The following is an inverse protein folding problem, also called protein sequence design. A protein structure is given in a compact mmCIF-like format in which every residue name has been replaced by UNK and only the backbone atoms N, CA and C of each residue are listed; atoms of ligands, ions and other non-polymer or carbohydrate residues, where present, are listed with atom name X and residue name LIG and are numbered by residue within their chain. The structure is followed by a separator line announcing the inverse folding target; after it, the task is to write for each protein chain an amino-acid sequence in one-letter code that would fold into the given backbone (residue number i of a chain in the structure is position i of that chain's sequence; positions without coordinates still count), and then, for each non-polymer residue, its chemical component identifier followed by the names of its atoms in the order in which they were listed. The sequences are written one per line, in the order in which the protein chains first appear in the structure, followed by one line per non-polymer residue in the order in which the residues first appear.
data_IF_447404784827
#
_entry.id   IF_447404784827
#
_cell.length_a   1.000
_cell.length_b   1.000
_cell.length_c   1.000
_cell.angle_alpha   90.00
_cell.angle_beta   90.00
_cell.angle_gamma   90.00
#
_symmetry.space_group_name_H-M   'P 1'
#
loop_
_entity.id
_entity.type
_entity.pdbx_description
1 polymer ?
#
# COMPACT_ATOMS: atom_id res chain seq x y z
N UNK A 1 -11.48 11.09 11.98
CA UNK A 1 -11.06 9.79 13.42
C UNK A 1 -10.97 8.41 13.54
N UNK A 2 -10.66 7.86 11.78
CA UNK A 2 -10.45 6.45 11.48
C UNK A 2 -9.27 6.40 11.56
N UNK A 3 -8.10 7.61 11.68
CA UNK A 3 -6.62 7.39 11.35
C UNK A 3 -6.63 7.52 13.22
N UNK A 4 -7.33 7.79 14.52
CA UNK A 4 -6.59 7.67 15.76
C UNK A 4 -7.18 6.25 16.21
N UNK A 5 -7.95 5.46 15.87
CA UNK A 5 -8.02 4.38 16.13
C UNK A 5 -7.42 3.10 15.58
N UNK A 6 -7.03 3.16 14.48
CA UNK A 6 -6.20 2.37 13.45
C UNK A 6 -4.60 2.80 14.31
N UNK A 7 -4.25 3.99 14.89
CA UNK A 7 -2.83 4.25 15.56
C UNK A 7 -2.93 3.70 16.79
N UNK A 8 -4.20 3.84 17.25
CA UNK A 8 -4.39 2.75 18.72
C UNK A 8 -4.19 1.56 18.33
N UNK A 9 -4.55 0.73 17.99
CA UNK A 9 -4.26 -0.54 17.72
C UNK A 9 -3.31 -0.92 17.43
N UNK A 10 -2.27 0.06 16.27
CA UNK A 10 -1.06 -0.50 16.02
C UNK A 10 -0.11 -0.10 16.84
N UNK A 11 -0.32 0.46 17.58
CA UNK A 11 0.57 1.22 18.63
C UNK A 11 0.74 -0.02 20.17
N UNK A 12 -0.49 -0.72 20.09
CA UNK A 12 -0.92 -1.49 21.32
C UNK A 12 0.10 -3.19 20.50
N UNK A 13 -0.19 -2.84 19.44
CA UNK A 13 0.68 -4.57 18.53
C UNK A 13 2.38 -3.83 18.89
N UNK A 14 2.42 -2.91 18.64
CA UNK A 14 3.97 -2.20 18.91
C UNK A 14 4.71 -2.37 20.26
N UNK A 15 3.84 -2.38 20.86
CA UNK A 15 4.11 -2.01 22.60
C UNK A 15 4.11 -3.42 22.40
N UNK A 16 3.06 -4.26 23.03
CA UNK A 16 3.34 -6.14 23.08
C UNK A 16 4.46 -7.03 22.12
N UNK A 17 4.89 -6.39 20.56
CA UNK A 17 5.93 -6.29 20.27
C UNK A 17 7.36 -6.38 20.67
N UNK A 18 6.88 -5.16 21.03
CA UNK A 18 8.44 -4.79 22.27
C UNK A 18 9.00 -4.94 23.12
N UNK A 19 7.73 -5.77 23.72
CA UNK A 19 8.23 -6.48 25.10
C UNK A 19 8.88 -8.00 24.65
N UNK A 20 8.19 -8.66 23.92
CA UNK A 20 8.56 -10.23 23.27
C UNK A 20 10.01 -9.49 23.10
N UNK A 21 10.37 -8.93 21.97
CA UNK A 21 11.70 -8.40 21.80
C UNK A 21 12.69 -8.16 23.27
N UNK A 22 12.18 -7.21 24.37
CA UNK A 22 13.12 -7.31 25.46
C UNK A 22 13.65 -8.39 26.02
N UNK A 23 12.35 -8.99 26.30
CA UNK A 23 12.67 -10.81 26.42
C UNK A 23 13.39 -10.98 25.72
N UNK A 24 13.68 -11.65 24.59
CA UNK A 24 14.94 -12.12 23.83
C UNK A 24 15.95 -11.60 23.98
N UNK A 25 15.96 -10.27 23.75
CA UNK A 25 17.39 -9.41 23.84
C UNK A 25 18.12 -9.89 25.47
N UNK A 26 17.03 -9.97 26.88
CA UNK A 26 17.35 -10.16 27.85
C UNK A 26 18.18 -11.60 27.78
N UNK A 27 17.74 -12.49 26.96
CA UNK A 27 18.40 -13.95 26.86
C UNK A 27 19.41 -14.47 26.02
N UNK A 28 19.23 -13.59 24.99
CA UNK A 28 20.54 -13.58 24.39
C UNK A 28 21.47 -12.45 24.03
N UNK A 29 22.82 -13.12 23.57
CA UNK A 29 23.92 -11.68 23.15
C UNK A 29 23.94 -11.43 21.88
N UNK A 30 23.27 -12.35 20.93
CA UNK A 30 22.59 -12.24 19.86
C UNK A 30 21.84 -11.48 19.56
N UNK A 31 21.75 -10.38 18.52
CA UNK A 31 20.84 -9.26 18.23
C UNK A 31 21.27 -9.37 17.04
N UNK A 32 20.40 -9.63 16.33
CA UNK A 32 20.11 -9.55 14.62
C UNK A 32 18.90 -8.66 14.23
N UNK A 33 19.17 -7.62 13.19
CA UNK A 33 18.28 -7.23 12.97
C UNK A 33 16.42 -8.00 12.85
N UNK A 34 15.45 -7.10 13.22
CA UNK A 34 14.24 -7.72 13.22
C UNK A 34 13.66 -7.48 11.85
N UNK A 35 13.18 -8.51 11.17
CA UNK A 35 12.53 -8.53 9.85
C UNK A 35 10.83 -8.98 9.94
N UNK A 36 10.69 -8.64 8.45
CA UNK A 36 9.19 -8.86 8.05
C UNK A 36 8.22 -8.66 9.30
N UNK A 37 7.26 -9.79 9.82
CA UNK A 37 6.20 -9.07 10.88
C UNK A 37 6.76 -8.26 11.65
N UNK A 38 7.81 -8.42 12.57
CA UNK A 38 8.15 -8.27 13.26
C UNK A 38 8.73 -7.12 13.52
N UNK A 39 9.28 -6.63 12.16
CA UNK A 39 9.71 -5.36 11.78
C UNK A 39 8.39 -4.10 11.14
N UNK A 40 7.31 -4.92 10.98
CA UNK A 40 5.92 -3.98 10.89
C UNK A 40 5.44 -3.77 11.97
N UNK A 41 5.36 -4.59 12.84
CA UNK A 41 4.88 -4.31 14.45
C UNK A 41 5.57 -3.63 14.92
N UNK A 42 7.04 -4.18 15.28
CA UNK A 42 7.74 -2.61 15.93
C UNK A 42 7.63 -0.81 15.36
N UNK A 43 7.54 -1.14 13.99
CA UNK A 43 7.19 0.13 13.41
C UNK A 43 5.92 0.62 12.96
N UNK A 44 4.99 0.07 13.81
CA UNK A 44 3.35 0.49 13.94
C UNK A 44 2.74 0.26 12.53
N UNK A 45 3.33 -0.56 11.53
CA UNK A 45 2.84 -0.86 9.96
C UNK A 45 1.77 -2.12 10.46
N UNK A 46 1.04 -2.00 9.32
CA UNK A 46 -0.20 -2.77 8.79
C UNK A 46 0.18 -3.83 8.51
N UNK A 47 -0.17 -5.64 9.08
CA UNK A 47 0.00 -6.17 8.54
C UNK A 47 -0.49 -6.98 7.19
N UNK A 48 0.33 -7.44 6.00
CA UNK A 48 -0.48 -7.41 5.35
C UNK A 48 -0.87 -9.09 4.90
N UNK A 49 -1.92 -8.93 4.26
CA UNK A 49 -2.50 -10.96 3.84
C UNK A 49 -1.70 -12.00 3.58
N UNK A 50 -1.11 -12.48 4.49
CA UNK A 50 -0.21 -13.59 4.12
C UNK A 50 -1.11 -14.83 3.43
N UNK A 51 -0.42 -15.19 2.45
CA UNK A 51 -0.63 -16.78 2.03
C UNK A 51 -0.90 -17.62 3.20
N UNK A 52 -2.14 -19.05 2.61
CA UNK A 52 -2.39 -19.43 3.36
C UNK A 52 -1.06 -20.71 4.01
N UNK A 53 -0.87 -21.02 5.21
CA UNK A 53 0.31 -22.12 5.45
C UNK A 53 1.66 -21.34 5.36
N UNK A 54 1.98 -20.38 5.65
CA UNK A 54 2.97 -19.40 6.32
C UNK A 54 2.62 -19.31 7.60
N UNK A 55 3.41 -20.49 8.29
CA UNK A 55 3.08 -20.23 9.70
C UNK A 55 4.68 -19.43 10.67
N UNK A 56 5.05 -18.58 9.83
CA UNK A 56 6.71 -17.87 10.10
C UNK A 56 6.21 -16.64 11.25
N UNK A 57 4.80 -16.47 11.32
CA UNK A 57 4.25 -15.39 12.02
C UNK A 57 4.44 -15.11 13.79
N UNK A 58 4.33 -16.63 14.12
CA UNK A 58 3.84 -16.98 15.42
C UNK A 58 5.26 -16.17 16.43
N UNK A 59 6.04 -15.96 15.99
CA UNK A 59 7.60 -15.61 16.85
C UNK A 59 7.94 -14.41 16.39
N UNK A 60 9.32 -13.81 16.50
CA UNK A 60 9.94 -13.33 16.69
C UNK A 60 11.22 -13.38 14.76
N UNK A 61 10.75 -12.92 14.55
CA UNK A 61 11.59 -13.32 12.88
C UNK A 61 12.48 -12.10 12.98
N UNK A 62 13.88 -12.35 13.06
CA UNK A 62 15.23 -11.98 12.47
C UNK A 62 15.40 -12.18 10.99
N UNK A 63 16.58 -11.21 10.51
CA UNK A 63 17.37 -11.28 9.42
C UNK A 63 18.71 -11.71 9.57
N UNK A 64 19.24 -12.68 8.57
CA UNK A 64 20.79 -13.24 8.65
C UNK A 64 21.16 -12.89 7.25
N UNK A 65 22.26 -12.90 6.94
CA UNK A 65 22.86 -13.06 5.76
C UNK A 65 22.61 -14.44 4.54
N UNK A 66 23.00 -15.17 5.57
CA UNK A 66 22.94 -16.71 4.36
C UNK A 66 22.55 -17.91 5.98
N UNK A 67 22.25 -18.76 4.97
CA UNK A 67 22.06 -19.97 6.00
C UNK A 67 22.99 -20.02 7.04
N UNK A 68 24.24 -20.41 6.60
CA UNK A 68 25.35 -20.73 7.35
C UNK A 68 25.06 -19.83 9.11
N UNK A 69 24.86 -18.65 9.05
CA UNK A 69 24.41 -17.95 10.18
C UNK A 69 23.48 -18.39 10.78
N UNK A 70 22.77 -18.94 10.74
CA UNK A 70 21.44 -19.19 11.07
C UNK A 70 22.19 -20.38 12.68
N UNK A 71 21.63 -19.95 13.85
CA UNK A 71 21.63 -20.23 14.87
C UNK A 71 20.40 -21.42 15.12
N UNK A 72 19.30 -21.29 15.05
CA UNK A 72 17.98 -22.03 14.91
C UNK A 72 17.72 -22.23 16.66
N UNK A 73 17.46 -20.79 16.80
CA UNK A 73 17.38 -20.78 18.11
C UNK A 73 15.55 -21.09 18.06
N UNK A 74 14.74 -21.66 19.54
CA UNK A 74 13.43 -22.18 19.40
C UNK A 74 13.09 -20.93 19.73
N UNK A 75 11.75 -20.10 18.93
CA UNK A 75 10.79 -19.32 19.04
C UNK A 75 11.15 -18.17 17.72
N UNK A 76 12.21 -18.28 17.57
CA UNK A 76 13.12 -17.32 16.43
C UNK A 76 12.90 -17.81 15.20
N UNK A 77 11.92 -16.88 14.08
CA UNK A 77 12.16 -17.02 12.88
C UNK A 77 13.62 -16.80 12.31
N UNK A 78 14.55 -17.37 11.35
CA UNK A 78 15.26 -16.91 10.69
C UNK A 78 15.39 -16.30 9.38
N UNK A 79 14.97 -15.35 8.85
CA UNK A 79 14.90 -15.38 7.33
C UNK A 79 16.72 -14.85 6.49
N UNK A 80 17.05 -15.86 5.91
CA UNK A 80 18.22 -15.60 5.19
C UNK A 80 17.79 -14.19 3.83
N UNK A 81 18.43 -13.21 3.80
CA UNK A 81 18.54 -12.36 2.71
C UNK A 81 19.70 -11.96 2.59
N UNK A 82 20.28 -12.35 1.35
CA UNK A 82 21.91 -11.79 0.55
C UNK A 82 22.20 -10.45 0.24
N UNK A 83 20.84 -9.93 -0.34
CA UNK A 83 21.20 -8.48 -0.44
C UNK A 83 21.39 -7.31 0.38
N UNK A 84 21.45 -6.28 0.50
CA UNK A 84 21.84 -5.19 1.53
C UNK A 84 20.68 -4.82 2.22
N UNK A 85 21.15 -4.61 3.53
CA UNK A 85 20.31 -4.95 4.60
C UNK A 85 19.75 -3.60 5.17
N UNK A 86 19.00 -2.91 4.95
CA UNK A 86 18.64 -1.18 5.57
C UNK A 86 18.17 -1.69 6.83
N UNK A 87 18.97 -0.79 7.75
CA UNK A 87 18.27 -1.15 9.06
C UNK A 87 17.87 0.37 9.81
N UNK A 88 16.69 0.87 10.84
CA UNK A 88 16.53 1.99 11.45
C UNK A 88 16.53 1.09 12.70
N UNK A 89 16.70 2.02 13.87
CA UNK A 89 16.19 2.19 15.02
C UNK A 89 15.13 2.29 15.39
N UNK A 90 14.01 1.59 15.93
CA UNK A 90 12.69 1.73 16.83
C UNK A 90 13.27 1.35 18.25
N UNK A 91 13.43 2.66 18.93
CA UNK A 91 13.48 2.51 20.54
C UNK A 91 14.70 2.22 20.86
N UNK A 92 14.75 1.07 21.22
CA UNK A 92 15.96 -0.11 21.26
C UNK A 92 16.00 -1.03 21.00
N UNK A 93 15.32 -1.37 19.35
CA UNK A 93 15.28 -2.48 18.63
C UNK A 93 15.93 -1.99 17.24
N UNK A 94 16.81 -2.74 16.95
CA UNK A 94 17.75 -3.17 15.58
C UNK A 94 16.07 -3.27 14.48
N UNK A 95 16.14 -3.09 13.65
CA UNK A 95 14.89 -3.42 12.36
C UNK A 95 15.31 -3.03 10.89
N UNK A 96 14.71 -3.91 10.57
CA UNK A 96 14.97 -3.69 8.99
C UNK A 96 14.20 -2.93 8.46
N UNK A 97 14.74 -1.74 7.47
CA UNK A 97 14.51 -0.15 7.19
C UNK A 97 13.08 -1.11 6.67
N UNK A 98 12.15 -0.02 6.28
CA UNK A 98 10.91 -0.64 5.57
C UNK A 98 10.88 -0.66 4.53
N UNK A 99 11.99 0.12 3.66
CA UNK A 99 11.89 -0.44 1.74
C UNK A 99 12.12 -1.55 1.87
N UNK A 100 13.32 -2.12 2.76
CA UNK A 100 14.13 -3.46 2.60
C UNK A 100 13.23 -4.67 2.89
N UNK A 101 11.83 -4.21 3.81
CA UNK A 101 11.14 -5.01 4.39
C UNK A 101 9.81 -4.80 3.64
N UNK A 102 9.75 -3.96 2.61
CA UNK A 102 9.19 -4.35 1.68
C UNK A 102 9.27 -5.49 0.88
N UNK A 103 10.67 -5.18 0.36
CA UNK A 103 11.24 -5.69 -0.98
C UNK A 103 11.49 -7.77 -0.24
N UNK A 104 11.98 -7.49 1.00
CA UNK A 104 11.60 -9.37 1.65
C UNK A 104 10.41 -9.57 1.15
N UNK A 105 9.43 -9.03 1.53
CA UNK A 105 7.65 -9.79 1.44
C UNK A 105 7.85 -10.22 0.08
N UNK A 106 8.11 -9.23 -1.21
CA UNK A 106 7.71 -9.91 -1.99
C UNK A 106 8.14 -10.89 -2.98
N UNK A 107 8.59 -11.21 -2.45
CA UNK A 107 8.44 -13.57 -2.69
C UNK A 107 7.59 -13.93 -2.28
N UNK A 108 6.57 -13.37 -1.38
CA UNK A 108 5.92 -13.97 -0.60
C UNK A 108 4.22 -13.58 -1.20
N UNK A 109 4.31 -12.26 -0.98
CA UNK A 109 3.10 -11.77 -1.04
C UNK A 109 2.59 -11.63 -2.92
N UNK A 110 1.38 -11.77 -2.97
CA UNK A 110 0.92 -11.88 -4.45
C UNK A 110 0.99 -10.07 -4.90
N UNK A 111 1.01 -9.30 -6.07
CA UNK A 111 1.42 -8.01 -6.31
C UNK A 111 -0.16 -7.34 -5.47
N UNK A 112 -1.03 -7.51 -5.17
CA UNK A 112 -1.88 -6.76 -4.81
C UNK A 112 -1.52 -6.49 -3.21
N UNK A 113 -1.21 -7.42 -2.62
CA UNK A 113 -0.78 -7.28 -1.20
C UNK A 113 0.78 -6.62 -0.98
N UNK A 114 1.51 -6.91 -1.79
CA UNK A 114 2.70 -5.56 -1.77
C UNK A 114 2.22 -4.71 -2.36
N UNK A 115 1.36 -3.89 -3.17
CA UNK A 115 1.05 -2.81 -2.87
C UNK A 115 0.18 -2.32 -1.68
N UNK A 116 -0.89 -2.76 -1.51
CA UNK A 116 -1.52 -2.84 0.15
C UNK A 116 0.00 -2.59 1.17
N UNK A 117 0.79 -3.55 1.39
CA UNK A 117 1.87 -3.23 2.06
C UNK A 117 2.67 -2.00 1.79
N UNK A 118 2.86 -1.23 0.85
CA UNK A 118 3.82 -0.63 0.50
C UNK A 118 2.90 1.14 0.93
N UNK A 119 1.66 1.28 0.72
CA UNK A 119 0.43 2.38 0.68
C UNK A 119 0.35 2.36 2.54
N UNK A 120 0.77 0.76 3.10
CA UNK A 120 0.25 1.03 4.54
C UNK A 120 1.72 1.47 5.34
N UNK A 121 2.58 1.77 4.37
CA UNK A 121 3.95 1.88 4.70
C UNK A 121 4.29 3.65 4.66
N UNK A 122 3.18 4.62 3.98
CA UNK A 122 2.86 5.99 3.31
C UNK A 122 2.06 6.47 3.74
N UNK A 123 1.18 6.23 4.74
CA UNK A 123 0.13 6.82 5.57
C UNK A 123 0.11 8.46 5.63
N UNK A 124 -1.21 8.98 5.44
CA UNK A 124 -0.90 10.35 5.39
C UNK A 124 -0.34 11.43 6.94
N UNK A 125 -0.85 10.24 8.00
CA UNK A 125 -0.54 10.32 8.94
C UNK A 125 0.77 10.20 9.32
N UNK A 126 1.60 11.57 9.48
CA UNK A 126 2.96 11.78 9.55
C UNK A 126 3.86 10.93 10.84
N UNK A 127 2.85 10.42 11.56
CA UNK A 127 3.10 9.84 12.69
C UNK A 127 3.57 8.03 12.74
N UNK A 128 2.64 7.40 11.40
CA UNK A 128 2.48 5.86 11.07
C UNK A 128 3.25 6.54 9.89
N UNK A 129 3.66 7.78 9.03
CA UNK A 129 4.46 6.96 7.79
C UNK A 129 5.96 6.78 7.84
N UNK A 130 6.07 5.70 7.17
CA UNK A 130 7.91 5.09 7.50
C UNK A 130 8.97 5.09 6.43
N UNK A 131 8.32 5.12 5.01
CA UNK A 131 8.69 5.28 4.07
C UNK A 131 7.85 6.14 2.66
N UNK A 132 8.72 6.63 2.06
CA UNK A 132 8.14 7.54 0.69
C UNK A 132 8.05 6.42 -0.92
N UNK A 133 7.86 6.54 -1.86
CA UNK A 133 7.95 5.97 -3.13
C UNK A 133 9.68 6.26 -3.48
N UNK A 134 10.08 7.07 -3.26
CA UNK A 134 11.85 7.33 -3.55
C UNK A 134 12.60 6.66 -2.72
N UNK A 135 11.69 6.42 -1.52
CA UNK A 135 12.98 5.39 -0.92
C UNK A 135 12.63 3.85 -1.04
N UNK A 136 11.75 3.59 -1.55
CA UNK A 136 11.24 1.73 -1.96
C UNK A 136 11.93 1.71 -3.25
N UNK A 137 11.75 2.86 -3.81
CA UNK A 137 13.01 3.01 -5.82
C UNK A 137 14.15 2.92 -5.37
N UNK A 138 14.81 3.94 -4.31
CA UNK A 138 16.16 3.57 -4.06
C UNK A 138 16.85 2.49 -3.72
N UNK A 139 15.79 1.60 -2.72
CA UNK A 139 16.42 0.28 -2.68
C UNK A 139 16.59 -0.45 -3.70
N UNK A 140 15.17 -0.63 -4.58
CA UNK A 140 15.24 -1.38 -5.65
C UNK A 140 16.40 -1.20 -6.51
N UNK A 141 17.24 0.38 -6.59
CA UNK A 141 18.19 0.63 -7.12
C UNK A 141 19.51 -0.08 -6.54
N UNK A 142 19.83 0.27 -5.61
CA UNK A 142 20.53 -0.37 -4.69
C UNK A 142 20.99 -2.10 -4.61
N UNK A 143 19.99 -2.30 -4.53
CA UNK A 143 20.00 -4.22 -4.73
C UNK A 143 20.21 -4.57 -6.15
N UNK A 144 19.81 -3.75 -7.30
CA UNK A 144 20.59 -4.06 -8.57
C UNK A 144 21.97 -3.38 -8.37
N UNK A 145 22.07 -2.03 -8.32
CA UNK A 145 23.88 -2.06 -7.99
C UNK A 145 24.88 -3.29 -7.00
N UNK A 146 23.94 -4.05 -5.93
CA UNK A 146 24.86 -4.72 -5.89
C UNK A 146 25.18 -6.42 -6.65
N UNK A 147 23.59 -6.22 -7.39
CA UNK A 147 24.43 -7.53 -8.38
C UNK A 147 25.24 -7.20 -9.14
N UNK A 148 25.23 -6.08 -9.97
CA UNK A 148 26.14 -5.39 -10.85
C UNK A 148 27.29 -5.46 -10.32
N UNK A 149 27.72 -4.67 -8.93
CA UNK A 149 29.34 -5.12 -8.49
C UNK A 149 29.85 -6.32 -8.28
N UNK A 150 28.82 -7.84 -7.65
CA UNK A 150 29.06 -8.55 -7.69
C UNK A 150 29.66 -9.70 -8.96
N UNK A 151 28.64 -8.89 -9.94
CA UNK A 151 29.19 -9.43 -11.33
C UNK A 151 30.35 -8.69 -11.78
N UNK A 152 30.95 -7.79 -11.41
CA UNK A 152 32.16 -6.96 -11.71
C UNK A 152 33.06 -7.61 -11.16
N UNK A 153 33.08 -8.11 -10.01
CA UNK A 153 34.45 -8.75 -9.34
C UNK A 153 34.26 -10.36 -9.22
N UNK A 154 33.12 -10.95 -9.67
CA UNK A 154 33.32 -12.45 -9.97
C UNK A 154 33.22 -12.86 -11.07
N UNK A 155 32.45 -12.52 -12.10
CA UNK A 155 32.51 -12.42 -13.25
C UNK A 155 31.22 -13.31 -13.52
N UNK A 156 30.06 -13.10 -12.16
CA UNK A 156 28.73 -14.21 -12.50
C UNK A 156 28.12 -13.06 -11.92
N UNK A 157 26.89 -13.32 -12.43
CA UNK A 157 25.25 -12.18 -12.49
C UNK A 157 24.94 -12.34 -11.23
N UNK A 158 24.20 -12.49 -9.62
CA UNK A 158 23.13 -12.75 -9.43
C UNK A 158 22.20 -12.84 -9.79
N UNK A 159 21.11 -13.97 -9.95
CA UNK A 159 19.74 -13.11 -9.44
C UNK A 159 19.35 -12.19 -8.81
N UNK A 160 18.23 -11.52 -9.32
CA UNK A 160 17.48 -10.57 -8.31
C UNK A 160 17.04 -11.21 -7.42
N UNK A 161 16.32 -10.98 -6.35
CA UNK A 161 15.87 -11.34 -5.33
C UNK A 161 14.15 -11.87 -5.58
N UNK A 162 13.30 -12.69 -5.13
CA UNK A 162 12.59 -13.55 -5.58
C UNK A 162 11.00 -11.98 -5.20
N UNK A 163 10.33 -12.18 -6.25
CA UNK A 163 9.65 -10.66 -6.73
C UNK A 163 10.10 -9.62 -6.89
N UNK A 164 11.48 -9.10 -7.56
CA UNK A 164 12.10 -8.05 -7.74
C UNK A 164 11.13 -7.45 -8.95
N UNK A 165 10.67 -8.13 -9.69
CA UNK A 165 9.50 -7.53 -11.19
C UNK A 165 8.26 -7.02 -10.86
N UNK A 166 7.59 -7.66 -9.35
CA UNK A 166 6.39 -7.55 -8.85
C UNK A 166 6.39 -6.30 -7.75
N UNK A 167 7.82 -6.09 -7.26
CA UNK A 167 8.29 -4.30 -6.80
C UNK A 167 8.08 -3.96 -7.59
N UNK A 168 8.88 -3.72 -8.78
CA UNK A 168 9.33 -2.56 -9.87
C UNK A 168 7.61 -2.21 -10.90
N UNK A 169 6.28 -3.87 -10.77
CA UNK A 169 5.19 -3.66 -11.45
C UNK A 169 4.29 -2.51 -10.09
N UNK A 170 4.62 -3.05 -9.11
CA UNK A 170 3.46 -2.37 -8.12
C UNK A 170 4.31 -1.14 -7.86
N UNK A 171 5.07 -0.23 -7.97
CA UNK A 171 5.59 1.08 -7.88
C UNK A 171 5.08 1.57 -9.08
N UNK A 172 4.52 1.35 -9.65
CA UNK A 172 3.44 1.76 -10.85
C UNK A 172 2.29 2.31 -10.82
N UNK A 173 1.57 1.89 -9.23
CA UNK A 173 0.34 1.79 -9.06
C UNK A 173 0.04 2.55 -7.75
N UNK A 174 1.28 2.41 -6.61
CA UNK A 174 1.31 2.84 -5.46
C UNK A 174 0.98 4.08 -5.72
N UNK A 175 0.05 4.84 -4.71
CA UNK A 175 0.05 5.84 -4.26
C UNK A 175 0.32 6.45 -3.05
N UNK A 176 1.03 7.31 -1.99
CA UNK A 176 1.37 8.14 -1.20
C UNK A 176 -0.07 8.31 -0.05
N UNK A 177 -0.04 8.52 0.82
CA UNK A 177 -0.65 8.88 1.94
C UNK A 177 -2.51 8.61 2.00
N UNK A 178 -2.80 7.18 2.01
CA UNK A 178 -3.94 6.15 2.35
C UNK A 178 -3.65 6.07 3.74
N UNK A 179 -4.90 6.13 4.29
CA UNK A 179 -4.87 6.11 5.58
C UNK A 179 -5.34 4.36 6.23
N UNK A 180 -5.49 4.08 4.97
CA UNK A 180 -5.73 2.32 5.65
C UNK A 180 -5.44 1.00 4.82
N UNK A 181 -5.37 0.10 4.72
CA UNK A 181 -5.19 -0.84 3.81
C UNK A 181 -6.57 -1.08 2.97
N UNK A 182 -8.20 -0.89 3.83
CA UNK A 182 -8.86 -0.57 2.95
C UNK A 182 -9.42 0.27 1.79
N UNK A 183 -8.48 1.44 1.93
CA UNK A 183 -8.47 2.58 1.14
C UNK A 183 -7.83 1.67 0.22
N UNK A 184 -6.40 1.41 0.24
CA UNK A 184 -5.95 0.69 -1.11
C UNK A 184 -6.69 -0.42 -1.81
N UNK A 185 -7.37 -1.08 -1.15
CA UNK A 185 -7.99 -2.57 -2.16
C UNK A 185 -9.28 -1.62 -2.68
N UNK A 186 -9.82 -0.39 -2.04
CA UNK A 186 -11.31 -0.15 -2.42
C UNK A 186 -10.58 0.80 -3.93
N UNK A 187 -9.33 1.74 -3.75
CA UNK A 187 -8.84 2.25 -4.98
C UNK A 187 -8.10 0.97 -6.08
N UNK A 188 -8.04 0.04 -5.98
CA UNK A 188 -7.46 -0.71 -7.11
C UNK A 188 -8.61 -1.17 -7.86
N UNK A 189 -10.00 -1.41 -6.59
CA UNK A 189 -11.28 -2.28 -7.84
C UNK A 189 -11.52 -0.78 -9.09
N UNK A 190 -11.80 -0.06 -9.29
CA UNK A 190 -11.66 0.75 -10.33
C UNK A 190 -10.92 0.20 -11.38
N UNK A 191 -9.43 0.58 -11.08
CA UNK A 191 -8.64 -0.13 -11.92
C UNK A 191 -9.02 -1.18 -12.60
N UNK A 192 -9.39 -2.01 -11.89
CA UNK A 192 -9.34 -3.78 -12.35
C UNK A 192 -10.47 -3.63 -13.51
N UNK A 193 -11.31 -2.97 -13.02
CA UNK A 193 -12.82 -2.52 -14.15
C UNK A 193 -12.48 -1.57 -15.38
N UNK A 194 -11.12 -0.92 -15.61
CA UNK A 194 -11.00 -0.45 -16.97
C UNK A 194 -11.36 1.60 -15.96
N UNK A 195 -11.73 1.68 -15.05
CA UNK A 195 -11.95 2.92 -14.48
C UNK A 195 -10.82 3.47 -13.96
N UNK A 196 -10.59 5.08 -13.98
CA UNK A 196 -9.25 5.62 -13.50
C UNK A 196 -9.45 5.20 -12.19
N UNK A 197 -8.19 5.30 -11.46
CA UNK A 197 -8.05 5.45 -10.08
C UNK A 197 -8.47 6.52 -9.32
N UNK A 198 -9.08 6.63 -8.41
CA UNK A 198 -9.34 7.88 -7.75
C UNK A 198 -8.11 8.74 -7.28
N UNK A 199 -8.16 9.79 -6.93
CA UNK A 199 -7.19 10.37 -5.87
C UNK A 199 -7.46 9.82 -4.01
N UNK A 200 -6.03 9.93 -3.42
CA UNK A 200 -6.23 9.53 -1.96
C UNK A 200 -6.47 10.65 -1.22
N UNK A 201 -6.94 9.92 -0.43
CA UNK A 201 -7.07 11.53 1.00
C UNK A 201 -6.93 13.10 -0.02
N UNK A 202 -8.14 13.34 -0.63
CA UNK A 202 -8.41 14.59 -1.56
C UNK A 202 -8.92 15.88 -0.93
N UNK A 203 -8.08 16.59 -0.60
CA UNK A 203 -8.60 18.26 0.45
C UNK A 203 -9.52 18.64 0.09
N UNK A 204 -10.29 19.35 0.85
CA UNK A 204 -11.80 19.62 0.73
C UNK A 204 -11.80 20.67 1.39
N UNK A 205 -12.01 22.09 1.72
CA UNK A 205 -13.03 22.75 2.52
C UNK A 205 -14.48 22.62 2.79
N UNK A 206 -15.19 22.37 3.82
CA UNK A 206 -16.06 22.33 4.00
C UNK A 206 -16.99 23.30 4.98
N UNK A 207 -17.88 24.42 4.52
CA UNK A 207 -18.62 25.38 5.07
C UNK A 207 -18.98 24.99 5.90
N UNK A 208 -19.91 24.24 6.13
CA UNK A 208 -20.94 24.11 7.52
C UNK A 208 -20.36 23.36 8.63
N UNK A 209 -19.10 22.71 8.26
CA UNK A 209 -18.09 22.32 9.48
C UNK A 209 -16.78 23.47 9.42
N UNK A 210 -16.99 24.25 9.05
CA UNK A 210 -15.76 25.23 9.17
C UNK A 210 -14.68 24.70 9.69
N UNK A 211 -14.36 23.88 8.45
CA UNK A 211 -12.55 23.02 8.67
C UNK A 211 -12.36 22.44 7.61
N UNK A 212 -11.26 21.76 7.51
CA UNK A 212 -10.73 20.86 5.74
C UNK A 212 -11.13 19.52 5.92
N UNK A 213 -11.93 19.11 5.26
CA UNK A 213 -11.90 17.30 5.03
C UNK A 213 -11.33 16.62 4.59
N UNK A 214 -10.51 15.45 4.48
CA UNK A 214 -9.85 14.44 3.55
C UNK A 214 -10.77 13.82 3.15
N UNK A 215 -10.91 13.49 2.01
CA UNK A 215 -11.69 12.46 1.35
C UNK A 215 -11.02 11.43 1.18
N UNK A 216 -11.23 10.22 1.90
CA UNK A 216 -10.37 8.83 1.60
C UNK A 216 -10.36 8.68 -0.10
N UNK A 217 -11.41 8.89 -1.05
CA UNK A 217 -10.70 8.42 -2.73
C UNK A 217 -11.53 9.75 -2.46
N UNK A 218 -11.12 10.17 -4.03
CA UNK A 218 -12.26 11.15 -4.59
C UNK A 218 -11.64 10.74 -6.38
N UNK A 219 -12.42 11.16 -6.88
CA UNK A 219 -13.09 11.56 -8.28
C UNK A 219 -13.03 13.38 -8.38
N UNK A 220 -12.25 13.81 -8.43
CA UNK A 220 -12.87 15.90 -8.21
C UNK A 220 -13.22 15.94 -9.49
N UNK A 221 -12.65 15.64 -10.49
CA UNK A 221 -12.98 15.98 -12.10
C UNK A 221 -14.49 15.67 -12.39
N UNK A 222 -15.08 14.42 -11.41
CA UNK A 222 -16.38 14.70 -11.03
C UNK A 222 -17.25 15.29 -9.84
N UNK A 223 -16.68 15.72 -9.02
CA UNK A 223 -17.03 16.18 -7.49
C UNK A 223 -17.51 14.69 -7.11
N UNK A 224 -17.02 13.17 -6.93
CA UNK A 224 -17.06 12.22 -6.38
C UNK A 224 -16.57 11.57 -5.53
N UNK A 225 -16.72 11.35 -4.15
CA UNK A 225 -16.08 10.92 -3.25
C UNK A 225 -16.31 9.25 -2.87
N UNK A 226 -15.50 8.63 -2.55
CA UNK A 226 -15.54 7.27 -2.16
C UNK A 226 -15.38 7.04 -0.47
N UNK A 227 -15.51 6.60 0.16
CA UNK A 227 -15.28 6.71 1.83
C UNK A 227 -15.18 5.08 2.13
N UNK A 228 -14.25 4.31 2.85
CA UNK A 228 -14.37 2.82 3.23
C UNK A 228 -15.19 3.27 5.07
N UNK A 229 -15.91 2.08 4.82
CA UNK A 229 -16.81 2.41 6.24
C UNK A 229 -16.33 0.88 7.05
N UNK A 230 -15.08 1.30 7.64
CA UNK A 230 -14.71 0.00 8.45
C UNK A 230 -15.91 -0.73 9.51
N UNK A 231 -16.97 -0.25 9.53
CA UNK A 231 -17.70 -0.91 10.58
C UNK A 231 -17.64 -0.19 12.29
N UNK A 232 -18.81 0.56 12.76
CA UNK A 232 -18.81 1.14 13.32
C UNK A 232 -18.72 1.72 15.11
N UNK A 233 -17.99 1.66 16.08
CA UNK A 233 -18.72 1.47 17.53
C UNK A 233 -19.63 2.56 17.43
N UNK A 234 -20.83 2.37 18.32
CA UNK A 234 -22.29 2.50 18.20
C UNK A 234 -22.31 4.18 18.68
N UNK A 235 -21.03 4.87 19.24
CA UNK A 235 -21.01 6.12 19.18
C UNK A 235 -21.04 7.35 18.37
N UNK A 236 -20.46 6.62 16.80
CA UNK A 236 -19.89 7.14 15.52
C UNK A 236 -20.54 7.77 14.71
N UNK A 237 -21.79 6.66 14.66
CA UNK A 237 -22.74 7.22 13.45
C UNK A 237 -23.21 8.78 13.29
N UNK A 238 -23.68 9.29 14.42
CA UNK A 238 -24.02 10.65 14.27
C UNK A 238 -22.94 11.74 13.75
N UNK A 239 -21.46 11.36 14.01
CA UNK A 239 -20.78 12.41 13.59
C UNK A 239 -20.22 11.94 12.09
N UNK A 240 -20.56 11.20 11.66
CA UNK A 240 -20.24 10.42 10.32
C UNK A 240 -21.57 10.61 9.85
N UNK A 241 -22.96 11.00 9.71
CA UNK A 241 -23.65 10.78 9.42
C UNK A 241 -23.72 12.86 8.91
N UNK A 242 -23.24 13.50 9.89
CA UNK A 242 -23.04 14.87 9.78
C UNK A 242 -21.98 15.31 8.92
N UNK A 243 -20.52 14.48 8.91
CA UNK A 243 -19.85 14.56 8.19
C UNK A 243 -19.92 14.37 6.62
N UNK A 244 -20.86 13.34 6.50
CA UNK A 244 -21.48 12.46 5.16
C UNK A 244 -22.35 13.98 4.74
N UNK A 245 -23.38 14.66 5.33
CA UNK A 245 -24.29 15.63 4.65
C UNK A 245 -23.19 16.64 4.23
N UNK A 246 -22.38 16.79 5.29
CA UNK A 246 -21.70 18.33 5.26
C UNK A 246 -20.44 18.15 4.02
N UNK A 247 -20.29 17.14 3.63
CA UNK A 247 -19.75 17.07 2.70
C UNK A 247 -20.88 16.63 1.29
N UNK A 248 -22.05 16.31 1.06
CA UNK A 248 -22.83 16.34 0.30
C UNK A 248 -22.86 18.04 0.07
N UNK A 249 -23.15 19.07 1.17
CA UNK A 249 -23.71 20.21 1.00
C UNK A 249 -22.92 20.57 0.25
N UNK A 250 -21.19 20.80 0.30
CA UNK A 250 -20.45 20.84 -0.73
C UNK A 250 -20.53 20.80 -2.78
N UNK A 251 -21.80 19.59 -2.69
CA UNK A 251 -21.71 19.31 -3.87
C UNK A 251 -21.51 18.05 -4.46
N UNK A 252 -20.62 17.32 -3.60
CA UNK A 252 -19.75 15.94 -3.70
C UNK A 252 -20.72 14.96 -3.50
N UNK A 253 -20.47 13.89 -4.40
CA UNK A 253 -21.68 12.65 -4.59
C UNK A 253 -20.83 12.05 -4.13
N UNK A 254 -21.71 11.11 -2.47
CA UNK A 254 -21.03 10.00 -1.99
C UNK A 254 -21.57 8.74 -2.30
N UNK A 255 -20.64 7.70 -1.92
CA UNK A 255 -19.93 6.62 -2.76
C UNK A 255 -19.91 5.64 -0.79
N UNK A 256 -20.70 5.39 -0.25
CA UNK A 256 -20.27 4.34 0.83
C UNK A 256 -19.51 3.10 0.77
N UNK A 257 -18.51 2.66 0.81
CA UNK A 257 -17.75 1.47 0.38
C UNK A 257 -17.68 0.22 1.64
N UNK A 258 -17.92 -0.98 2.07
CA UNK A 258 -17.52 -1.67 2.83
C UNK A 258 -17.04 -2.72 2.47
N UNK A 259 -16.85 -3.92 3.59
CA UNK A 259 -15.95 -5.11 3.58
C UNK A 259 -16.94 -5.90 2.57
N UNK A 260 -17.84 -5.34 2.56
CA UNK A 260 -18.52 -6.86 1.28
C UNK A 260 -18.74 -6.35 0.10
N UNK A 261 -18.56 -4.78 -0.32
CA UNK A 261 -18.04 -4.77 -1.40
C UNK A 261 -16.96 -4.87 -2.27
N UNK A 262 -15.92 -5.59 -0.83
CA UNK A 262 -14.56 -6.22 -1.27
C UNK A 262 -14.49 -7.62 -0.94
N UNK A 263 -15.46 -8.01 -1.04
CA UNK A 263 -15.38 -9.82 -0.93
C UNK A 263 -15.04 -11.05 -1.35
N UNK A 264 -15.39 -10.17 -2.61
CA UNK A 264 -15.22 -11.34 -4.05
C UNK A 264 -15.14 -10.27 -5.43
N UNK A 265 -14.67 -10.98 -6.51
CA UNK A 265 -15.51 -10.44 -7.96
C UNK A 265 -16.86 -9.68 -8.48
N UNK A 266 -17.51 -10.47 -8.08
CA UNK A 266 -18.93 -10.05 -8.20
C UNK A 266 -18.69 -8.94 -7.36
N UNK A 267 -18.39 -8.57 -6.39
CA UNK A 267 -19.05 -7.70 -5.32
C UNK A 267 -18.26 -6.14 -5.86
N UNK A 268 -16.90 -6.97 -6.36
CA UNK A 268 -15.77 -5.67 -6.83
C UNK A 268 -16.51 -4.67 -8.00
N UNK A 269 -17.48 -5.98 -9.01
CA UNK A 269 -17.61 -5.58 -10.58
C UNK A 269 -19.20 -4.52 -10.01
N UNK A 270 -19.85 -4.60 -9.09
CA UNK A 270 -21.08 -3.92 -8.56
C UNK A 270 -20.55 -3.05 -7.97
N UNK A 271 -19.38 -2.66 -7.44
CA UNK A 271 -18.95 -1.00 -6.84
C UNK A 271 -18.23 -0.59 -7.69
N UNK A 272 -17.46 -0.98 -8.82
CA UNK A 272 -16.88 -0.84 -10.07
C UNK A 272 -18.01 -0.14 -11.36
N UNK A 273 -19.49 -0.46 -10.86
CA UNK A 273 -20.57 -0.11 -11.78
C UNK A 273 -21.36 0.90 -11.29
N UNK A 274 -21.41 1.03 -9.86
CA UNK A 274 -21.65 2.18 -9.19
C UNK A 274 -20.77 3.19 -9.36
N UNK A 275 -19.56 3.56 -9.40
CA UNK A 275 -18.55 4.19 -9.66
C UNK A 275 -18.99 4.58 -10.95
N UNK A 276 -19.19 3.54 -12.13
CA UNK A 276 -19.25 4.51 -13.56
C UNK A 276 -21.00 4.73 -13.63
N UNK A 277 -22.10 4.11 -12.76
CA UNK A 277 -23.03 5.54 -13.01
C UNK A 277 -23.50 6.58 -12.32
N UNK A 278 -22.39 6.71 -11.59
CA UNK A 278 -22.29 8.14 -10.62
C UNK A 278 -21.01 8.97 -11.62
N UNK A 279 -20.42 8.41 -12.51
CA UNK A 279 -19.46 9.26 -13.31
C UNK A 279 -21.02 9.66 -14.68
N UNK A 280 -21.51 8.67 -15.28
CA UNK A 280 -22.88 9.06 -16.07
C UNK A 280 -23.34 10.30 -15.80
N UNK A 281 -24.19 9.82 -14.06
CA UNK A 281 -24.97 11.02 -13.52
C UNK A 281 -24.57 12.53 -13.99
N UNK A 282 -23.18 12.60 -13.84
CA UNK A 282 -22.20 13.45 -13.78
C UNK A 282 -22.36 14.18 -14.98
N UNK A 283 -21.50 13.62 -16.10
CA UNK A 283 -21.26 13.23 -17.51
C UNK A 283 -22.50 13.29 -18.64
N UNK A 284 -23.14 12.69 -18.33
CA UNK A 284 -24.49 12.45 -19.48
C UNK A 284 -23.81 11.36 -20.10
N UNK A 285 -22.86 10.88 -20.11
CA UNK A 285 -21.82 9.82 -20.72
C UNK A 285 -22.11 8.88 -20.21
N UNK A 286 -21.92 7.29 -21.01
CA UNK A 286 -22.13 5.63 -20.69
C UNK A 286 -20.55 5.83 -19.74
N UNK A 287 -20.27 5.36 -18.85
CA UNK A 287 -18.77 4.50 -18.64
C UNK A 287 -18.84 3.04 -18.99
N UNK A 288 -17.97 2.53 -19.56
CA UNK A 288 -18.04 0.87 -19.94
C UNK A 288 -16.99 0.62 -18.65
N UNK A 289 -17.71 -0.33 -17.95
CA UNK A 289 -17.21 -1.25 -17.13
C UNK A 289 -16.87 -2.50 -18.17
N UNK A 290 -15.50 -2.84 -18.46
CA UNK A 290 -14.52 -3.36 -18.77
C UNK A 290 -14.71 -4.76 -17.86
N UNK A 291 -14.04 -6.21 -18.85
CA UNK A 291 -14.12 -7.34 -17.84
C UNK A 291 -12.76 -6.98 -17.07
N UNK A 292 -13.05 -8.11 -15.59
CA UNK A 292 -12.10 -7.88 -14.91
C UNK A 292 -10.53 -8.09 -15.19
N UNK A 293 -9.46 -7.23 -14.93
CA UNK A 293 -8.25 -7.08 -15.36
C UNK A 293 -7.69 -8.15 -14.20
N UNK A 294 -6.68 -8.64 -14.43
CA UNK A 294 -5.40 -9.05 -13.42
C UNK A 294 -4.75 -7.68 -12.80
N UNK A 295 -4.14 -7.63 -11.25
CA UNK A 295 -3.60 -6.77 -11.05
C UNK A 295 -2.29 -6.61 -11.67
N UNK A 296 -1.44 -7.49 -12.56
CA UNK A 296 -0.67 -7.37 -13.35
C UNK A 296 -0.49 -6.52 -14.34
N UNK A 297 -1.93 -6.88 -15.06
CA UNK A 297 -2.42 -6.41 -16.61
C UNK A 297 -2.78 -4.42 -15.85
N UNK A 298 -3.31 -4.40 -14.31
CA UNK A 298 -3.60 -3.03 -14.12
C UNK A 298 -2.07 -2.17 -14.07
N UNK A 299 -0.70 -2.87 -13.67
CA UNK A 299 0.43 -2.06 -13.42
C UNK A 299 1.21 -1.96 -14.68
N UNK A 300 0.77 -2.46 -15.75
CA UNK A 300 1.09 -2.54 -17.58
C UNK A 300 1.69 -1.02 -17.51
N UNK A 301 2.66 -0.67 -17.80
CA UNK A 301 3.43 0.81 -18.18
C UNK A 301 2.15 0.76 -19.58
N UNK A 302 1.80 -0.02 -20.53
CA UNK A 302 0.59 0.59 -21.05
C UNK A 302 -0.28 1.18 -21.02
N UNK A 303 -1.05 0.78 -19.60
CA UNK A 303 -2.31 1.01 -18.96
C UNK A 303 -2.08 2.26 -18.61
N UNK A 304 -0.89 2.26 -18.11
CA UNK A 304 -0.62 4.14 -16.83
C UNK A 304 -0.35 5.13 -18.07
N UNK A 305 -0.15 5.20 -19.74
CA UNK A 305 0.18 5.89 -20.47
C UNK A 305 -1.43 6.19 -20.89
N UNK A 306 -2.84 5.68 -20.81
CA UNK A 306 -3.84 5.94 -21.05
C UNK A 306 -3.99 7.14 -20.17
N UNK A 307 -4.66 8.08 -21.35
CA UNK A 307 -5.01 9.78 -21.19
C UNK A 307 -6.26 9.55 -19.90
N UNK A 308 -6.65 10.31 -19.22
CA UNK A 308 -7.49 10.10 -18.37
C UNK A 308 -9.15 10.03 -19.08
N UNK A 309 -9.78 9.25 -17.70
CA UNK A 309 -11.18 9.07 -18.22
C UNK A 309 -11.96 10.07 -18.97
N UNK A 310 -12.03 11.34 -18.15
CA UNK A 310 -12.67 12.98 -18.69
C UNK A 310 -12.13 13.19 -19.84
N UNK A 311 -10.43 13.41 -19.97
CA UNK A 311 -10.56 13.61 -21.35
C UNK A 311 -10.57 12.43 -22.27
N UNK A 312 -10.50 11.24 -22.24
CA UNK A 312 -11.14 10.18 -23.36
C UNK A 312 -12.39 10.48 -23.51
N UNK A 313 -13.87 10.86 -22.71
CA UNK A 313 -15.10 11.00 -22.89
C UNK A 313 -15.50 12.80 -23.07
N UNK A 314 -14.28 13.62 -23.37
CA UNK A 314 -14.43 15.17 -23.53
C UNK A 314 -15.27 15.82 -23.32
N UNK A 315 -15.06 15.25 -21.48
CA UNK A 315 -15.71 15.99 -20.41
C UNK A 315 -14.93 17.42 -19.62
N UNK A 316 -15.14 18.17 -19.42
CA UNK A 316 -14.46 19.59 -18.81
C UNK A 316 -14.72 19.27 -17.45
N UNK A 317 -13.39 19.11 -16.45
CA UNK A 317 -13.54 18.46 -15.15
C UNK A 317 -14.01 20.01 -14.63
N UNK A 318 -14.57 19.47 -13.62
CA UNK A 318 -15.15 20.35 -12.22
C UNK A 318 -14.27 20.57 -11.06
N UNK A 319 -12.88 20.01 -10.83
CA UNK A 319 -11.60 20.58 -10.23
C UNK A 319 -10.40 19.77 -10.55
N UNK A 320 -9.52 20.08 -10.59
CA UNK A 320 -8.36 19.62 -11.14
C UNK A 320 -8.01 18.40 -10.46
N UNK A 321 -7.77 17.82 -11.27
CA UNK A 321 -6.86 16.27 -10.68
C UNK A 321 -5.44 16.62 -9.99
N UNK A 322 -4.98 15.91 -8.98
CA UNK A 322 -4.34 16.06 -8.48
C UNK A 322 -2.83 14.98 -9.65
N UNK A 323 -1.95 15.19 -9.90
CA UNK A 323 -1.29 14.52 -10.82
C UNK A 323 -0.71 13.14 -9.87
N UNK A 324 -0.56 12.23 -10.78
CA UNK A 324 -0.01 11.02 -10.11
C UNK A 324 1.34 11.36 -10.07
N UNK A 325 1.70 10.95 -8.81
CA UNK A 325 3.37 11.27 -8.64
C UNK A 325 4.28 9.99 -9.14
N UNK A 326 3.48 8.92 -9.88
CA UNK A 326 4.39 7.68 -10.49
C UNK A 326 4.20 7.86 -12.33
N UNK A 327 4.01 9.04 -12.99
CA UNK A 327 3.50 8.83 -14.36
C UNK A 327 4.95 8.75 -14.76
N UNK A 328 6.14 9.06 -14.32
CA UNK A 328 7.48 9.30 -14.95
C UNK A 328 8.90 7.95 -14.77
N UNK A 329 8.13 6.40 -14.45
CA UNK A 329 8.46 5.25 -14.16
C UNK A 329 9.20 4.65 -15.64
N UNK A 330 10.29 4.36 -15.51
CA UNK A 330 11.35 3.67 -16.57
C UNK A 330 10.35 2.41 -16.56
N UNK A 331 9.98 1.82 -17.80
CA UNK A 331 9.86 0.40 -18.24
C UNK A 331 10.41 -0.72 -17.71
N UNK A 332 9.68 -1.80 -17.00
CA UNK A 332 10.35 -3.14 -16.67
C UNK A 332 10.73 -3.46 -17.68
N UNK A 333 10.45 -3.28 -18.55
CA UNK A 333 10.19 -4.49 -19.98
C UNK A 333 11.84 -3.89 -20.51
N UNK A 334 12.11 -3.09 -20.69
CA UNK A 334 13.41 -2.43 -21.09
C UNK A 334 14.50 -3.29 -20.22
N UNK A 335 14.39 -4.07 -18.97
CA UNK A 335 15.50 -5.00 -18.12
C UNK A 335 15.66 -6.56 -18.58
N UNK A 336 14.47 -6.55 -19.46
CA UNK A 336 13.93 -8.26 -19.72
C UNK A 336 15.17 -8.84 -20.89
N UNK A 337 15.56 -7.97 -21.16
CA UNK A 337 16.41 -7.83 -22.96
C UNK A 337 17.83 -7.85 -22.17
N UNK A 338 17.81 -8.65 -20.95
CA UNK A 338 19.36 -8.69 -20.42
C UNK A 338 19.67 -10.23 -19.40
N UNK A 339 18.94 -11.50 -20.30
CA UNK A 339 18.85 -12.74 -19.60
C UNK A 339 20.28 -13.19 -19.91
#
# INVERSE_FOLDING_TARGET
MGGSIALMQLTELKHQRMKQCAEFRQRSRWQPPYALTTALELQAIEIPRLPKGRAMLNGITVVVPSANERRNLVGINEVTWSFPVDVVMVEQCLCVSPACTWAMFAGWLNLEELIVLAESMMRRDGRLRRTTIEELTAYLDSAREFTEAVFEETGRRPNMFRGYANCRRALRVIQEGTDSSMETRTRLVPLKYGIDAPCVNYKIGVKRLNRVVYLDLAYPEYKICIEFDGGHHAGQWLEDARRRQAIEDEKWRYIQVTKLDLGDEWSEEALARRIADKIQEVTGIPVPVTARKTIQQVCDARAMRRKPLYERIGFEPLLPRVPNANADFPDADDLDGIA
#
